data_IF_134298598992
#
_entry.id   IF_134298598992
#
_cell.length_a   1.000
_cell.length_b   1.000
_cell.length_c   1.000
_cell.angle_alpha   90.00
_cell.angle_beta   90.00
_cell.angle_gamma   90.00
#
_symmetry.space_group_name_H-M   'P 1'
#
loop_
_entity.id
_entity.type
_entity.pdbx_description
1 polymer ?
#
# COMPACT_ATOMS: atom_id res chain seq x y z
N UNK A 1 0.09 24.03 -27.31
CA UNK A 1 -0.16 22.89 -27.76
C UNK A 1 0.53 21.98 -28.48
N UNK A 2 1.35 22.68 -29.50
CA UNK A 2 1.84 21.93 -30.32
C UNK A 2 3.52 22.01 -30.26
N UNK A 3 4.44 21.97 -29.38
CA UNK A 3 5.61 21.91 -29.02
C UNK A 3 6.33 20.68 -28.55
N UNK A 4 5.23 19.59 -27.86
CA UNK A 4 5.21 18.52 -26.94
C UNK A 4 4.99 16.86 -27.44
N UNK A 5 4.01 16.80 -28.20
CA UNK A 5 3.72 15.99 -28.83
C UNK A 5 5.21 15.62 -29.83
N UNK A 6 5.68 15.99 -29.96
CA UNK A 6 7.37 16.32 -30.70
C UNK A 6 8.44 15.96 -30.08
N UNK A 7 8.13 16.10 -28.49
CA UNK A 7 9.18 15.68 -27.34
C UNK A 7 9.40 14.22 -27.47
N UNK A 8 8.03 13.79 -27.71
CA UNK A 8 7.82 12.27 -27.23
C UNK A 8 8.69 11.32 -28.68
N UNK A 9 7.80 12.06 -29.73
CA UNK A 9 8.10 11.58 -30.77
C UNK A 9 9.93 11.25 -31.08
N UNK A 10 10.39 12.48 -30.71
CA UNK A 10 11.86 12.64 -30.86
C UNK A 10 12.46 11.30 -30.24
N UNK A 11 12.00 10.71 -29.02
CA UNK A 11 12.24 9.47 -28.28
C UNK A 11 11.96 8.13 -28.75
N UNK A 12 10.75 8.22 -29.33
CA UNK A 12 10.16 7.08 -30.20
C UNK A 12 11.21 7.33 -31.14
N UNK A 13 11.61 8.35 -32.08
CA UNK A 13 12.11 8.51 -33.23
C UNK A 13 13.83 7.54 -33.07
N UNK A 14 14.04 8.21 -31.82
CA UNK A 14 15.58 8.18 -31.81
C UNK A 14 15.78 6.37 -31.39
N UNK A 15 15.03 5.82 -30.41
CA UNK A 15 14.81 4.57 -30.09
C UNK A 15 14.80 3.08 -31.14
N UNK A 16 13.54 3.86 -32.01
CA UNK A 16 13.63 2.92 -33.19
C UNK A 16 14.96 3.25 -34.19
N UNK A 17 15.29 4.12 -34.29
CA UNK A 17 16.72 4.13 -34.89
C UNK A 17 17.65 3.36 -35.04
N UNK A 18 17.90 3.02 -33.20
CA UNK A 18 18.86 1.86 -32.47
C UNK A 18 17.97 0.53 -33.27
N UNK A 19 17.21 0.56 -32.90
CA UNK A 19 16.50 -0.85 -33.24
C UNK A 19 16.35 -1.16 -34.48
N UNK A 20 16.45 0.11 -35.48
CA UNK A 20 16.48 -0.77 -36.94
C UNK A 20 18.11 -0.72 -37.39
N UNK A 21 19.09 -0.11 -36.02
CA UNK A 21 20.34 -0.36 -36.91
C UNK A 21 20.99 1.18 -37.29
N UNK A 22 20.34 2.22 -37.21
CA UNK A 22 20.46 3.36 -37.97
C UNK A 22 21.68 4.80 -36.97
N UNK A 23 21.71 4.19 -35.57
CA UNK A 23 22.92 4.37 -34.91
C UNK A 23 22.64 5.97 -34.89
N UNK A 24 21.18 6.61 -34.81
CA UNK A 24 21.18 8.41 -34.24
C UNK A 24 22.11 8.80 -33.50
N UNK A 25 21.94 10.15 -33.82
CA UNK A 25 23.16 10.98 -32.78
C UNK A 25 22.58 12.30 -32.69
N UNK A 26 23.11 12.82 -32.04
CA UNK A 26 22.68 14.58 -31.65
C UNK A 26 22.53 15.27 -32.57
N UNK A 27 23.35 15.39 -33.77
CA UNK A 27 23.30 15.77 -34.86
C UNK A 27 22.40 15.37 -36.17
N UNK A 28 21.64 14.14 -36.13
CA UNK A 28 20.80 13.29 -37.10
C UNK A 28 19.34 14.00 -36.35
N UNK A 29 19.60 13.60 -34.80
CA UNK A 29 18.13 14.09 -33.95
C UNK A 29 17.83 15.68 -33.85
N UNK A 30 18.76 16.48 -34.74
CA UNK A 30 18.56 18.10 -34.72
C UNK A 30 18.07 18.49 -35.76
N UNK A 31 18.78 18.07 -36.88
CA UNK A 31 18.46 18.06 -38.49
C UNK A 31 17.20 17.36 -38.66
N UNK A 32 16.57 16.26 -37.77
CA UNK A 32 15.05 15.65 -38.21
C UNK A 32 14.01 16.40 -37.26
N UNK A 33 14.18 17.04 -36.50
CA UNK A 33 12.96 17.67 -35.41
C UNK A 33 13.50 18.83 -35.88
N UNK A 34 14.46 19.75 -36.53
CA UNK A 34 14.48 21.34 -36.59
C UNK A 34 14.95 22.10 -35.16
N UNK A 35 15.92 21.59 -34.35
CA UNK A 35 16.01 21.49 -32.90
C UNK A 35 17.37 21.60 -32.89
N UNK A 36 17.51 22.71 -31.84
CA UNK A 36 19.55 22.83 -31.52
C UNK A 36 19.60 21.58 -31.09
N UNK A 37 21.52 21.79 -31.68
CA UNK A 37 22.05 20.69 -31.27
C UNK A 37 21.98 20.63 -29.03
N UNK A 38 22.08 21.54 -28.74
CA UNK A 38 21.83 21.83 -27.28
C UNK A 38 20.75 21.04 -26.86
N UNK A 39 19.63 20.98 -27.57
CA UNK A 39 17.96 20.30 -27.11
C UNK A 39 18.31 18.95 -27.62
N UNK A 40 18.84 18.62 -28.12
CA UNK A 40 19.07 17.48 -28.74
C UNK A 40 20.43 15.88 -27.55
N UNK A 41 21.19 17.12 -27.71
CA UNK A 41 21.85 15.92 -26.66
C UNK A 41 21.24 16.32 -25.10
N UNK A 42 20.13 17.46 -24.70
CA UNK A 42 19.32 17.06 -23.78
C UNK A 42 18.51 16.00 -23.62
N UNK A 43 18.08 16.07 -24.70
CA UNK A 43 16.66 14.88 -25.19
C UNK A 43 17.77 13.52 -24.77
N UNK A 44 19.06 13.17 -25.45
CA UNK A 44 19.42 12.16 -25.13
C UNK A 44 19.95 11.76 -23.82
N UNK A 45 20.60 12.80 -23.13
CA UNK A 45 20.96 12.87 -21.62
C UNK A 45 19.40 12.33 -20.82
N UNK A 46 18.62 12.61 -21.39
CA UNK A 46 17.21 12.55 -20.48
C UNK A 46 16.93 10.89 -20.76
N UNK A 47 16.81 10.40 -22.11
CA UNK A 47 17.09 9.05 -22.13
C UNK A 47 17.77 8.42 -21.15
N UNK A 48 19.10 8.79 -21.29
CA UNK A 48 19.97 7.64 -20.50
C UNK A 48 20.03 7.98 -18.87
N UNK A 49 19.92 9.26 -18.82
CA UNK A 49 19.87 9.73 -17.02
C UNK A 49 18.07 9.61 -16.12
N UNK A 50 17.41 9.28 -17.28
CA UNK A 50 15.39 9.33 -16.50
C UNK A 50 15.22 8.33 -16.91
N UNK A 51 15.34 7.65 -18.67
CA UNK A 51 14.33 6.22 -18.74
C UNK A 51 15.14 5.26 -18.55
N UNK A 52 16.36 5.40 -17.65
CA UNK A 52 17.41 4.66 -17.66
C UNK A 52 17.80 3.62 -19.26
N UNK A 53 17.70 4.25 -19.94
CA UNK A 53 17.94 3.73 -21.41
C UNK A 53 19.92 3.19 -21.54
N UNK A 54 20.13 2.25 -21.53
CA UNK A 54 21.51 1.83 -21.74
C UNK A 54 22.43 2.24 -22.84
N UNK A 55 21.92 3.68 -23.43
CA UNK A 55 22.80 4.14 -24.10
C UNK A 55 24.22 4.56 -24.36
N UNK A 56 25.12 3.04 -25.40
CA UNK A 56 26.64 3.54 -25.55
C UNK A 56 26.73 3.99 -26.77
N UNK A 57 28.08 5.18 -27.33
CA UNK A 57 27.67 5.93 -28.16
C UNK A 57 29.71 4.61 -28.79
N UNK A 58 28.83 4.32 -30.11
CA UNK A 58 29.78 3.70 -31.14
C UNK A 58 30.34 5.17 -32.14
N UNK A 59 32.05 4.72 -31.93
CA UNK A 59 32.79 6.05 -32.09
C UNK A 59 32.86 5.57 -33.91
N UNK A 60 33.04 4.47 -34.06
CA UNK A 60 33.34 4.46 -35.69
C UNK A 60 31.49 4.39 -36.22
N UNK A 61 30.64 4.38 -36.20
CA UNK A 61 29.33 4.08 -36.38
C UNK A 61 28.72 5.78 -36.49
N UNK A 62 29.32 6.23 -35.29
CA UNK A 62 29.18 7.91 -35.31
C UNK A 62 27.58 8.42 -34.74
N UNK A 63 27.30 7.18 -33.42
CA UNK A 63 25.98 7.42 -33.34
C UNK A 63 25.54 6.05 -32.18
N UNK A 64 24.53 6.19 -31.32
CA UNK A 64 24.01 5.50 -30.26
C UNK A 64 23.55 3.88 -30.19
N UNK A 65 23.85 3.36 -29.65
CA UNK A 65 23.29 1.99 -29.54
C UNK A 65 23.01 1.79 -27.90
N UNK A 66 22.04 -0.14 -27.71
CA UNK A 66 22.02 -0.55 -26.29
C UNK A 66 22.98 -0.66 -26.28
N UNK A 67 23.52 -1.34 -25.27
CA UNK A 67 24.69 -2.04 -24.45
C UNK A 67 23.93 -3.14 -23.80
N UNK A 68 22.39 -3.15 -23.77
CA UNK A 68 21.59 -4.05 -23.22
C UNK A 68 20.61 -4.15 -24.00
N UNK A 69 19.79 -5.34 -24.21
CA UNK A 69 18.16 -5.06 -24.67
C UNK A 69 16.92 -4.25 -23.40
N UNK A 70 16.65 -3.16 -24.60
CA UNK A 70 15.92 -2.21 -24.31
C UNK A 70 14.96 -2.04 -24.98
N UNK A 71 14.02 -1.48 -24.06
CA UNK A 71 12.79 -1.08 -24.87
C UNK A 71 12.03 0.01 -24.07
N UNK A 72 11.68 1.45 -24.96
CA UNK A 72 11.25 2.48 -24.53
C UNK A 72 10.28 1.84 -24.17
N UNK A 73 9.53 1.99 -23.12
CA UNK A 73 7.80 1.94 -21.73
C UNK A 73 6.86 2.78 -23.18
N UNK A 74 6.70 1.66 -24.44
CA UNK A 74 5.52 2.58 -24.81
C UNK A 74 4.17 2.15 -23.96
N UNK A 75 4.15 3.08 -23.00
CA UNK A 75 2.69 2.93 -22.04
C UNK A 75 1.61 4.77 -22.77
N UNK A 76 0.23 4.10 -23.77
CA UNK A 76 -0.32 5.19 -23.67
C UNK A 76 -1.26 5.65 -22.16
N UNK A 77 -0.55 6.20 -22.02
CA UNK A 77 -1.23 6.74 -20.45
C UNK A 77 -2.21 8.20 -20.74
N UNK A 78 -3.47 8.20 -20.42
CA UNK A 78 -4.56 9.73 -20.37
C UNK A 78 -3.55 10.55 -19.53
N UNK A 79 -4.22 11.77 -19.17
CA UNK A 79 -3.69 12.67 -18.11
C UNK A 79 -4.42 12.31 -17.10
N UNK A 80 -6.14 11.42 -16.86
CA UNK A 80 -6.50 11.32 -15.91
C UNK A 80 -5.97 10.06 -15.20
N UNK A 81 -5.54 9.00 -15.58
CA UNK A 81 -4.65 7.88 -15.68
C UNK A 81 -3.25 8.24 -15.08
N UNK A 82 -2.72 9.36 -15.63
CA UNK A 82 -1.33 9.66 -14.59
C UNK A 82 -1.54 10.38 -13.31
N UNK A 83 -2.72 11.27 -13.33
CA UNK A 83 -2.87 11.74 -12.28
C UNK A 83 -3.49 10.75 -11.12
N UNK A 84 -4.50 10.08 -11.61
CA UNK A 84 -4.54 8.42 -10.59
C UNK A 84 -3.60 7.88 -9.92
N UNK A 85 -2.43 7.97 -10.90
CA UNK A 85 -1.32 7.12 -10.40
C UNK A 85 -0.42 8.18 -9.17
N UNK A 86 -0.40 9.14 -9.73
CA UNK A 86 0.37 10.29 -8.76
C UNK A 86 -0.38 10.27 -7.51
N UNK A 87 -1.88 10.76 -7.48
CA UNK A 87 -2.67 10.70 -6.49
C UNK A 87 -2.19 9.31 -5.73
N UNK A 88 -2.41 8.17 -6.26
CA UNK A 88 -1.88 6.91 -5.57
C UNK A 88 -1.15 6.53 -4.98
N UNK A 89 -0.04 6.86 -5.75
CA UNK A 89 1.60 7.39 -5.06
C UNK A 89 1.37 8.08 -4.00
N UNK A 90 0.80 9.36 -3.77
CA UNK A 90 0.79 10.38 -2.61
C UNK A 90 0.23 9.89 -1.37
N UNK A 91 -0.96 8.82 -1.47
CA UNK A 91 -2.11 8.06 -0.47
C UNK A 91 -0.67 7.17 -0.37
N UNK A 92 0.09 6.38 -0.66
CA UNK A 92 0.94 5.93 -0.42
C UNK A 92 2.12 6.13 -0.03
N UNK A 93 2.74 6.70 -0.29
CA UNK A 93 4.13 7.35 0.03
C UNK A 93 4.61 7.32 1.63
N UNK A 94 3.64 7.80 2.69
CA UNK A 94 3.74 7.80 3.93
C UNK A 94 3.04 6.85 4.80
N UNK A 95 2.76 5.55 4.17
CA UNK A 95 2.82 4.40 4.73
C UNK A 95 4.24 3.22 4.63
N UNK A 96 4.25 3.85 3.44
CA UNK A 96 5.62 2.74 3.04
C UNK A 96 7.39 3.41 3.05
N UNK A 97 7.71 3.86 4.40
CA UNK A 97 9.17 4.15 4.45
C UNK A 97 9.61 3.10 3.88
N UNK A 98 9.56 1.82 3.62
CA UNK A 98 9.54 0.40 2.75
C UNK A 98 10.17 0.34 1.62
N UNK A 99 10.57 -0.58 0.94
CA UNK A 99 10.51 -0.56 -0.61
C UNK A 99 9.60 -0.10 -1.56
N UNK A 100 8.38 -0.41 -1.15
CA UNK A 100 7.15 0.02 -1.83
C UNK A 100 7.15 1.27 -1.83
N UNK A 101 7.71 2.33 -1.20
CA UNK A 101 7.48 4.20 -1.26
C UNK A 101 8.84 4.01 -1.60
N UNK A 102 9.99 3.64 -2.33
CA UNK A 102 11.19 4.17 -3.00
C UNK A 102 10.99 3.78 -4.20
N UNK A 103 9.90 2.53 -4.76
CA UNK A 103 9.80 2.09 -5.88
C UNK A 103 8.74 3.20 -6.44
N UNK A 104 7.47 3.55 -5.99
CA UNK A 104 6.82 4.65 -6.30
C UNK A 104 7.68 5.72 -6.05
N UNK A 105 7.96 5.82 -5.54
CA UNK A 105 9.07 7.49 -5.68
C UNK A 105 9.98 7.14 -6.88
N UNK A 106 10.36 6.48 -6.97
CA UNK A 106 11.38 6.07 -8.48
C UNK A 106 10.16 6.13 -9.80
N UNK A 107 9.04 5.56 -9.78
CA UNK A 107 8.27 5.44 -10.70
C UNK A 107 7.61 6.77 -10.72
N UNK A 108 7.09 7.54 -9.52
CA UNK A 108 6.88 8.76 -9.88
C UNK A 108 7.46 9.54 -10.22
N UNK A 109 8.74 9.95 -10.00
CA UNK A 109 9.65 10.62 -10.77
C UNK A 109 10.04 10.55 -12.35
N UNK A 110 9.78 9.21 -12.83
CA UNK A 110 10.02 8.76 -14.40
C UNK A 110 8.63 9.04 -15.12
N UNK A 111 7.18 9.42 -14.04
CA UNK A 111 6.01 9.72 -14.71
C UNK A 111 5.76 11.38 -15.16
N UNK A 112 6.52 12.47 -13.74
CA UNK A 112 6.95 13.57 -13.79
C UNK A 112 6.87 13.78 -15.24
N UNK A 113 8.45 13.52 -15.09
CA UNK A 113 9.45 13.31 -16.33
C UNK A 113 8.76 13.32 -17.55
N UNK A 114 7.28 12.50 -17.63
CA UNK A 114 6.56 12.46 -18.55
C UNK A 114 4.99 13.66 -18.71
N UNK A 115 4.96 13.95 -17.44
CA UNK A 115 4.59 15.16 -17.15
C UNK A 115 4.09 16.69 -16.86
N UNK A 116 5.67 17.04 -17.19
CA UNK A 116 6.18 18.58 -16.89
C UNK A 116 4.99 19.16 -18.10
N UNK A 117 4.44 19.33 -18.47
CA UNK A 117 3.47 20.03 -19.19
C UNK A 117 2.03 19.91 -19.27
N UNK A 118 1.73 19.04 -18.07
CA UNK A 118 0.28 19.58 -17.51
C UNK A 118 0.44 20.35 -16.47
N UNK A 119 1.24 21.30 -16.35
CA UNK A 119 1.35 22.10 -15.15
C UNK A 119 1.35 21.52 -14.10
N UNK A 120 1.67 19.89 -14.12
CA UNK A 120 1.14 19.19 -12.41
C UNK A 120 2.57 18.79 -12.19
N UNK A 121 3.23 20.00 -11.31
CA UNK A 121 4.82 19.45 -11.29
C UNK A 121 4.26 18.69 -9.94
N UNK A 122 5.53 17.55 -9.12
CA UNK A 122 5.42 16.90 -7.74
C UNK A 122 5.15 18.38 -6.87
N UNK A 123 5.54 19.04 -6.96
CA UNK A 123 5.48 20.20 -5.99
C UNK A 123 4.34 20.42 -5.92
N UNK A 124 3.25 20.96 -7.07
CA UNK A 124 1.91 21.27 -7.46
C UNK A 124 1.16 20.53 -7.27
N UNK A 125 1.33 19.19 -7.19
CA UNK A 125 0.65 17.81 -6.56
C UNK A 125 0.50 17.92 -5.45
N UNK A 126 1.47 17.74 -4.61
CA UNK A 126 1.72 18.10 -3.16
C UNK A 126 1.33 19.18 -2.04
N UNK A 127 1.18 20.08 -2.74
CA UNK A 127 0.64 21.04 -2.15
C UNK A 127 -0.60 21.43 -2.62
N UNK A 128 -1.52 20.49 -3.62
CA UNK A 128 -3.04 20.29 -4.38
C UNK A 128 -3.39 19.20 -3.32
N UNK A 129 -2.63 18.04 -2.90
CA UNK A 129 -3.34 16.78 -2.23
C UNK A 129 -2.23 15.94 -1.54
N UNK A 130 -2.66 15.83 -0.30
CA UNK A 130 -2.03 15.63 1.02
C UNK A 130 -2.65 14.20 1.43
N UNK A 131 -1.83 13.54 2.02
CA UNK A 131 -2.47 12.15 2.59
C UNK A 131 -1.88 11.95 4.30
N UNK A 132 -2.91 11.98 5.41
CA UNK A 132 -1.87 11.75 6.60
C UNK A 132 -2.58 10.17 6.89
N UNK A 133 -1.17 9.67 7.30
CA UNK A 133 -1.79 8.33 8.17
C UNK A 133 -1.05 8.44 9.62
N UNK A 134 -2.37 7.92 10.33
CA UNK A 134 -1.91 7.45 12.04
C UNK A 134 -1.55 6.26 11.90
N UNK A 135 -0.73 6.18 13.02
CA UNK A 135 -0.15 5.19 13.67
C UNK A 135 0.19 3.87 12.91
N UNK A 136 1.17 3.82 12.02
CA UNK A 136 0.99 2.88 10.97
C UNK A 136 2.77 2.07 11.38
N UNK A 137 2.75 1.15 11.00
CA UNK A 137 4.05 0.49 11.27
C UNK A 137 4.45 -0.01 10.51
N UNK A 138 5.93 0.50 10.10
CA UNK A 138 6.98 0.24 9.03
C UNK A 138 7.62 -1.00 9.07
N UNK A 139 7.55 -1.76 7.79
CA UNK A 139 8.18 -3.05 7.75
C UNK A 139 9.96 -2.47 7.10
N UNK A 140 10.34 -3.90 7.11
CA UNK A 140 11.82 -3.57 6.70
C UNK A 140 11.53 -4.29 5.13
N UNK A 141 12.31 -2.98 4.80
CA UNK A 141 12.17 -3.65 2.87
C UNK A 141 12.28 -4.27 2.63
N UNK A 142 14.10 -5.21 3.11
CA UNK A 142 14.24 -6.59 2.97
C UNK A 142 13.12 -7.76 3.03
N UNK A 143 12.65 -7.56 4.25
CA UNK A 143 11.74 -8.07 5.11
C UNK A 143 10.21 -8.39 3.45
N UNK A 144 10.13 -7.41 3.36
CA UNK A 144 8.92 -7.19 2.42
C UNK A 144 8.93 -7.54 1.12
N UNK A 145 10.58 -7.60 0.35
CA UNK A 145 11.01 -7.87 -0.38
C UNK A 145 11.08 -9.21 -0.70
N UNK A 146 11.42 -10.03 0.24
CA UNK A 146 11.44 -11.89 0.56
C UNK A 146 10.12 -12.00 0.67
N UNK A 147 9.43 -11.22 1.76
CA UNK A 147 7.97 -12.13 1.38
C UNK A 147 6.86 -11.98 0.18
N UNK A 148 7.56 -10.68 -0.38
CA UNK A 148 6.60 -10.80 -2.06
C UNK A 148 7.52 -11.89 -2.80
N UNK A 149 8.54 -11.96 -2.68
CA UNK A 149 9.39 -12.90 -3.32
C UNK A 149 8.43 -14.28 -3.62
N UNK A 150 8.73 -14.73 -2.01
CA UNK A 150 7.84 -15.93 -1.82
C UNK A 150 6.85 -16.33 -1.78
N UNK A 151 5.52 -14.98 -2.15
CA UNK A 151 4.49 -15.27 -2.42
C UNK A 151 4.14 -15.67 -3.96
N UNK A 152 5.10 -14.77 -5.00
CA UNK A 152 5.03 -15.05 -6.47
C UNK A 152 5.97 -16.46 -6.93
N UNK A 153 6.67 -17.18 -6.13
CA UNK A 153 7.36 -18.06 -6.15
C UNK A 153 6.89 -19.04 -5.70
N UNK A 154 5.95 -19.09 -4.76
CA UNK A 154 5.38 -20.70 -3.93
C UNK A 154 6.20 -20.59 -3.18
N UNK A 155 7.30 -20.13 -2.76
CA UNK A 155 7.98 -20.79 -1.68
C UNK A 155 7.99 -20.52 0.01
N UNK A 156 8.26 -21.45 0.69
CA UNK A 156 8.17 -21.25 2.22
C UNK A 156 8.99 -20.41 2.95
N UNK A 157 8.53 -19.45 4.10
CA UNK A 157 9.00 -18.49 4.70
C UNK A 157 9.60 -19.29 5.88
N UNK A 158 11.23 -18.96 6.39
CA UNK A 158 11.39 -19.16 7.64
C UNK A 158 11.73 -17.89 8.18
N UNK A 159 11.48 -17.59 9.43
CA UNK A 159 11.74 -16.33 10.68
C UNK A 159 11.57 -16.32 11.49
N UNK A 160 12.13 -15.84 12.37
CA UNK A 160 11.78 -15.37 13.84
C UNK A 160 10.66 -14.84 14.07
N UNK A 161 9.96 -14.57 14.95
CA UNK A 161 8.68 -14.02 15.13
C UNK A 161 8.70 -13.21 16.71
N UNK A 162 8.44 -12.32 16.79
CA UNK A 162 8.13 -11.35 18.18
C UNK A 162 6.88 -11.37 18.32
N UNK A 163 6.16 -12.48 19.75
CA UNK A 163 4.90 -12.26 20.14
C UNK A 163 4.76 -11.32 20.85
N UNK A 164 3.92 -10.07 21.22
CA UNK A 164 3.54 -9.10 22.09
C UNK A 164 3.01 -9.96 23.02
N UNK A 165 1.58 -11.17 23.05
CA UNK A 165 1.03 -11.54 23.80
C UNK A 165 2.25 -12.20 25.06
N UNK A 166 2.90 -12.80 24.30
CA UNK A 166 3.85 -14.08 25.23
C UNK A 166 5.21 -13.64 25.53
N UNK A 167 5.79 -12.37 25.49
CA UNK A 167 6.81 -11.84 25.09
C UNK A 167 8.00 -12.85 24.80
N UNK A 168 7.59 -13.62 23.65
CA UNK A 168 8.49 -14.92 23.18
C UNK A 168 9.04 -14.51 21.82
N UNK A 169 9.84 -14.58 20.95
CA UNK A 169 10.24 -14.99 20.21
C UNK A 169 10.30 -16.19 19.69
N UNK A 170 9.61 -16.92 18.62
CA UNK A 170 9.98 -18.36 18.13
C UNK A 170 9.76 -18.01 16.70
N UNK A 171 10.60 -19.58 16.05
CA UNK A 171 11.44 -19.55 14.92
C UNK A 171 9.52 -20.25 14.46
N UNK A 172 9.49 -19.62 12.93
CA UNK A 172 8.34 -20.24 12.07
C UNK A 172 8.76 -20.45 10.95
N UNK A 173 7.97 -21.65 10.23
CA UNK A 173 8.01 -22.07 8.93
C UNK A 173 6.41 -22.22 7.89
N UNK A 174 6.03 -20.99 7.32
CA UNK A 174 5.15 -21.11 6.70
C UNK A 174 4.88 -20.95 5.32
N UNK A 175 3.61 -21.19 5.18
CA UNK A 175 3.37 -21.30 2.98
C UNK A 175 2.49 -19.73 3.16
N UNK A 176 3.50 -18.68 2.45
CA UNK A 176 2.79 -17.50 2.72
C UNK A 176 1.23 -17.32 1.10
N UNK A 177 -0.05 -16.73 1.85
CA UNK A 177 -0.95 -17.19 0.54
C UNK A 177 -1.55 -15.88 -0.13
N UNK A 178 -1.16 -14.89 0.95
CA UNK A 178 -1.84 -13.16 0.51
C UNK A 178 -0.91 -12.07 1.62
N UNK A 179 -1.00 -11.34 1.04
CA UNK A 179 -0.43 -9.62 1.71
C UNK A 179 -1.13 -9.09 1.87
N UNK A 180 -1.83 -8.41 2.95
CA UNK A 180 -2.82 -7.14 3.02
C UNK A 180 -2.57 -5.93 3.76
N UNK A 181 -2.50 -5.28 3.38
CA UNK A 181 -2.40 -3.69 4.08
C UNK A 181 -3.14 -3.64 5.12
N UNK A 182 -3.54 -3.34 6.05
CA UNK A 182 -4.82 -3.52 6.71
C UNK A 182 -4.00 -2.29 8.13
N UNK A 183 -4.91 -1.53 8.66
CA UNK A 183 -4.53 -0.79 9.78
C UNK A 183 -3.27 0.26 9.62
N UNK A 184 -2.35 0.47 8.37
CA UNK A 184 -1.26 0.67 8.49
C UNK A 184 -0.19 -0.19 8.91
N UNK A 185 -0.52 -1.43 8.63
CA UNK A 185 0.19 -2.68 8.93
C UNK A 185 0.37 -3.83 7.68
N UNK A 186 1.52 -4.09 6.77
CA UNK A 186 1.30 -5.35 6.37
C UNK A 186 1.47 -6.73 7.11
N UNK A 187 0.39 -7.41 6.59
CA UNK A 187 -0.16 -8.84 7.12
C UNK A 187 0.07 -9.84 6.51
N UNK A 188 0.74 -10.66 6.80
CA UNK A 188 0.69 -11.74 6.34
C UNK A 188 -0.23 -12.85 6.39
N UNK A 189 -0.89 -13.38 5.36
CA UNK A 189 -1.77 -14.72 5.70
C UNK A 189 -0.82 -15.72 5.08
N UNK A 190 -0.78 -16.83 6.01
CA UNK A 190 -0.09 -18.07 6.10
C UNK A 190 -0.29 -19.29 6.33
N UNK A 191 -0.32 -20.45 5.83
CA UNK A 191 -0.25 -21.75 6.57
C UNK A 191 1.08 -21.90 7.74
N UNK A 192 1.07 -21.92 8.56
CA UNK A 192 1.90 -22.12 9.51
C UNK A 192 2.32 -23.60 9.92
N UNK A 193 3.06 -24.43 9.16
CA UNK A 193 3.47 -25.78 9.52
C UNK A 193 3.53 -26.43 10.90
N UNK A 194 4.65 -25.93 11.87
CA UNK A 194 4.65 -26.04 13.07
C UNK A 194 2.93 -25.89 13.81
N UNK A 195 2.00 -24.77 13.31
CA UNK A 195 0.87 -25.17 14.34
C UNK A 195 -0.22 -25.97 13.03
N UNK A 196 -0.18 -26.17 12.21
CA UNK A 196 -0.89 -26.50 11.28
C UNK A 196 -2.14 -25.95 10.84
N UNK A 197 -2.01 -24.43 11.14
CA UNK A 197 -3.27 -23.78 10.64
C UNK A 197 -2.90 -22.48 9.78
N UNK A 198 -3.68 -21.44 9.47
CA UNK A 198 -3.85 -20.37 8.84
C UNK A 198 -3.69 -19.33 10.47
N UNK A 199 -1.94 -18.44 10.11
CA UNK A 199 -2.26 -17.57 10.81
C UNK A 199 -2.10 -16.51 9.84
N UNK A 200 -2.15 -14.88 10.56
CA UNK A 200 -1.65 -13.97 10.06
C UNK A 200 -0.66 -13.56 11.04
N UNK A 201 0.63 -12.84 10.20
CA UNK A 201 1.90 -12.52 10.60
C UNK A 201 2.38 -10.99 9.99
N UNK A 202 2.32 -10.10 11.19
CA UNK A 202 3.10 -9.39 10.79
C UNK A 202 4.09 -8.61 10.60
N UNK A 203 4.64 -7.93 9.30
CA UNK A 203 5.77 -8.00 8.79
C UNK A 203 6.86 -7.29 9.70
N UNK A 204 6.07 -6.25 10.61
CA UNK A 204 6.82 -5.77 11.52
C UNK A 204 7.26 -6.46 12.98
N UNK A 205 6.96 -7.17 12.70
CA UNK A 205 7.04 -8.32 13.57
C UNK A 205 7.85 -9.58 13.40
N UNK A 206 8.53 -9.59 12.12
CA UNK A 206 9.26 -10.62 11.35
C UNK A 206 10.86 -10.41 11.70
N UNK A 207 11.45 -10.75 11.93
CA UNK A 207 13.08 -10.95 11.82
C UNK A 207 13.73 -12.41 10.97
N UNK A 208 15.01 -12.11 10.41
CA UNK A 208 15.68 -12.91 10.07
C UNK A 208 15.00 -13.80 8.73
N UNK A 209 14.27 -13.17 7.83
CA UNK A 209 13.09 -13.99 6.95
C UNK A 209 14.67 -14.29 5.76
N UNK A 210 14.25 -15.42 5.78
CA UNK A 210 14.59 -16.68 4.71
C UNK A 210 13.83 -17.12 3.85
N UNK A 211 13.88 -17.56 2.34
CA UNK A 211 13.05 -18.29 1.37
C UNK A 211 13.84 -19.72 1.51
N UNK A 212 12.77 -20.65 1.73
CA UNK A 212 13.52 -21.77 1.65
C UNK A 212 12.42 -22.42 0.14
N UNK A 213 12.31 -23.69 1.09
CA UNK A 213 11.72 -24.66 -0.18
C UNK A 213 10.17 -24.07 -0.53
N UNK A 214 10.24 -24.72 -1.95
CA UNK A 214 8.98 -24.63 -2.78
C UNK A 214 7.77 -25.19 -2.11
N UNK A 215 6.36 -24.88 -2.64
CA UNK A 215 5.12 -25.39 -1.57
C UNK A 215 4.32 -25.41 -2.77
N UNK A 216 2.92 -26.77 -2.59
CA UNK A 216 2.16 -26.23 -3.28
C UNK A 216 0.94 -25.89 -2.98
N UNK A 217 1.01 -24.63 -3.92
CA UNK A 217 -0.23 -23.54 -3.56
C UNK A 217 -1.57 -24.10 -3.20
N UNK A 218 -2.35 -24.05 -1.90
CA UNK A 218 -3.91 -24.18 -1.79
C UNK A 218 -4.39 -23.39 -2.56
N UNK A 219 -5.89 -24.29 -2.72
CA UNK A 219 -6.57 -23.53 -3.68
C UNK A 219 -7.35 -21.97 -3.18
N UNK A 220 -7.43 -21.20 -3.63
CA UNK A 220 -8.53 -19.98 -2.99
C UNK A 220 -9.52 -20.03 -2.07
N UNK A 221 -9.53 -21.31 -2.36
CA UNK A 221 -11.38 -21.39 -1.69
C UNK A 221 -11.25 -21.64 -0.16
N UNK A 222 -9.86 -22.06 0.06
CA UNK A 222 -8.90 -22.92 1.79
C UNK A 222 -9.04 -21.53 2.68
N UNK A 223 -8.62 -19.90 2.47
CA UNK A 223 -8.40 -19.25 2.24
C UNK A 223 -9.04 -17.78 2.12
N UNK A 224 -9.68 -17.79 1.13
CA UNK A 224 -10.27 -16.41 0.96
C UNK A 224 -11.08 -16.01 1.86
N UNK A 225 -11.49 -16.65 2.51
CA UNK A 225 -12.47 -16.43 3.43
C UNK A 225 -12.36 -16.10 5.03
N UNK A 226 -11.15 -16.35 4.86
CA UNK A 226 -10.61 -15.80 6.01
C UNK A 226 -9.97 -14.41 5.69
N UNK A 227 -10.24 -14.05 4.72
CA UNK A 227 -9.57 -12.39 4.50
C UNK A 227 -11.57 -11.68 4.79
N UNK A 228 -12.48 -11.74 4.76
CA UNK A 228 -13.40 -11.45 5.33
C UNK A 228 -14.80 -11.69 6.10
N UNK A 229 -14.14 -12.44 6.72
CA UNK A 229 -15.10 -13.06 8.06
C UNK A 229 -14.99 -12.71 9.21
N UNK A 230 -15.30 -11.04 8.75
CA UNK A 230 -16.24 -10.21 10.37
C UNK A 230 -14.88 -8.71 10.55
N UNK A 231 -15.28 -8.18 11.14
CA UNK A 231 -14.62 -6.82 11.53
C UNK A 231 -13.09 -6.88 12.08
N UNK A 232 -12.21 -6.59 11.02
CA UNK A 232 -11.07 -6.33 11.56
C UNK A 232 -10.33 -7.66 10.82
N UNK A 233 -9.06 -7.65 11.63
CA UNK A 233 -8.30 -8.93 11.19
C UNK A 233 -8.14 -10.05 11.95
N UNK A 234 -8.82 -9.89 13.04
CA UNK A 234 -8.43 -11.38 13.94
C UNK A 234 -9.27 -12.32 13.73
N UNK A 235 -8.71 -13.41 13.64
CA UNK A 235 -9.95 -14.66 13.32
C UNK A 235 -10.90 -14.97 14.31
N UNK A 236 -12.30 -15.83 13.18
CA UNK A 236 -13.35 -16.56 13.99
C UNK A 236 -14.07 -17.23 12.59
N UNK A 237 -14.04 -18.44 12.66
CA UNK A 237 -15.05 -19.50 11.64
C UNK A 237 -16.24 -18.82 11.46
N UNK A 238 -16.54 -18.31 12.41
CA UNK A 238 -18.30 -17.99 12.15
C UNK A 238 -18.31 -16.17 12.89
N UNK A 239 -19.16 -15.78 12.18
CA UNK A 239 -19.48 -13.90 12.63
C UNK A 239 -20.33 -14.03 13.17
N UNK A 240 -20.79 -12.76 14.22
CA UNK A 240 -21.99 -12.64 14.86
C UNK A 240 -22.29 -11.42 14.66
N UNK A 241 -23.64 -10.75 15.11
CA UNK A 241 -23.69 -9.31 14.96
C UNK A 241 -23.50 -8.82 16.08
N UNK A 242 -22.43 -7.45 16.31
CA UNK A 242 -22.24 -6.58 17.42
C UNK A 242 -23.48 -5.32 16.85
N UNK A 243 -23.99 -4.78 17.75
CA UNK A 243 -24.84 -3.54 17.42
C UNK A 243 -24.79 -2.68 18.43
N UNK A 244 -24.19 -1.43 18.00
CA UNK A 244 -23.71 -0.68 18.70
C UNK A 244 -24.67 0.61 18.50
N UNK A 245 -25.50 1.59 19.41
CA UNK A 245 -26.21 2.64 19.53
C UNK A 245 -24.85 3.61 20.06
N UNK A 246 -25.37 4.96 18.99
CA UNK A 246 -24.50 5.94 19.06
C UNK A 246 -25.55 7.27 18.98
N UNK A 247 -24.97 8.50 20.22
CA UNK A 247 -25.68 9.79 20.49
C UNK A 247 -26.21 10.15 18.72
N UNK A 248 -27.07 10.73 18.95
CA UNK A 248 -27.52 11.72 18.33
C UNK A 248 -26.67 12.77 17.32
N UNK A 249 -25.65 13.59 18.68
CA UNK A 249 -24.75 14.13 18.13
C UNK A 249 -23.46 12.78 17.26
N UNK A 250 -22.94 12.09 17.36
CA UNK A 250 -22.76 11.16 17.15
C UNK A 250 -22.80 10.52 15.94
N UNK A 251 -23.91 9.99 15.62
CA UNK A 251 -25.17 9.54 14.32
C UNK A 251 -24.69 10.79 13.14
N UNK A 252 -24.17 12.14 13.02
CA UNK A 252 -24.13 12.41 11.94
C UNK A 252 -22.85 12.17 11.62
N UNK A 253 -21.85 11.72 12.10
CA UNK A 253 -20.62 11.14 11.02
C UNK A 253 -20.54 9.88 11.34
N UNK A 254 -21.25 9.31 12.16
CA UNK A 254 -21.20 7.74 11.59
C UNK A 254 -21.67 6.89 10.61
N UNK A 255 -23.00 7.84 10.20
CA UNK A 255 -24.00 7.51 9.06
C UNK A 255 -23.08 7.41 7.76
N UNK A 256 -21.91 8.52 7.36
CA UNK A 256 -20.98 8.51 6.47
C UNK A 256 -19.96 7.28 6.57
N UNK A 257 -20.04 6.80 7.61
CA UNK A 257 -18.61 6.08 7.63
C UNK A 257 -19.21 4.20 7.10
N UNK A 258 -17.99 3.54 6.36
CA UNK A 258 -18.05 2.15 6.09
C UNK A 258 -16.79 1.57 7.16
N UNK A 259 -17.62 1.15 7.92
CA UNK A 259 -16.94 0.42 9.20
C UNK A 259 -17.20 -1.72 8.38
N UNK A 260 -17.98 -1.97 7.83
CA UNK A 260 -18.00 -2.89 7.12
C UNK A 260 -18.98 -3.16 5.81
N UNK A 261 -19.01 -4.02 5.35
CA UNK A 261 -19.62 -3.74 3.39
C UNK A 261 -20.96 -4.32 3.93
N UNK A 262 -21.42 -5.15 4.79
CA UNK A 262 -22.41 -5.94 5.31
C UNK A 262 -22.90 -5.41 6.60
N UNK A 263 -21.96 -3.71 6.68
CA UNK A 263 -23.23 -2.99 7.94
C UNK A 263 -24.48 -2.70 7.77
N UNK A 264 -25.07 -2.60 8.87
CA UNK A 264 -26.63 -2.00 9.16
C UNK A 264 -26.92 -0.85 9.51
N UNK A 265 -28.45 0.29 9.33
CA UNK A 265 -27.65 1.54 9.58
C UNK A 265 -29.36 1.57 10.04
N UNK A 266 -29.60 1.72 11.12
CA UNK A 266 -30.89 1.88 11.13
C UNK A 266 -30.81 3.49 12.27
N UNK A 267 -31.60 4.07 11.81
CA UNK A 267 -31.72 5.82 12.50
C UNK A 267 -33.05 5.85 13.23
N UNK A 268 -33.07 6.45 14.54
CA UNK A 268 -34.29 6.19 15.51
C UNK A 268 -35.03 7.79 14.96
N UNK A 269 -35.97 7.70 15.88
CA UNK A 269 -36.36 9.20 16.00
C UNK A 269 -36.21 10.25 16.84
N UNK A 270 -35.67 9.98 18.15
CA UNK A 270 -34.20 10.48 18.65
C UNK A 270 -33.46 11.13 18.09
N UNK A 271 -32.80 10.91 16.94
CA UNK A 271 -31.69 11.33 16.23
C UNK A 271 -30.74 10.35 16.31
N UNK A 272 -31.08 9.46 17.24
CA UNK A 272 -29.98 8.57 17.75
C UNK A 272 -29.42 7.60 16.37
N UNK A 273 -28.71 6.61 15.99
CA UNK A 273 -27.93 5.73 15.37
C UNK A 273 -27.90 4.14 15.80
N UNK A 274 -28.05 3.29 15.31
CA UNK A 274 -28.12 2.22 15.59
C UNK A 274 -27.15 1.39 14.36
N UNK A 275 -25.61 0.79 14.76
CA UNK A 275 -25.07 0.67 13.55
C UNK A 275 -24.84 -1.00 13.56
N UNK A 276 -25.13 -1.92 13.17
CA UNK A 276 -24.69 -3.16 13.32
C UNK A 276 -23.74 -4.12 12.32
N UNK A 277 -22.81 -4.62 12.99
CA UNK A 277 -21.40 -5.05 11.77
C UNK A 277 -21.36 -6.39 12.69
N UNK A 278 -21.42 -7.39 11.54
CA UNK A 278 -20.68 -9.07 11.32
C UNK A 278 -19.12 -8.77 11.85
N UNK A 279 -18.98 -9.25 12.88
CA UNK A 279 -17.93 -9.86 14.06
C UNK A 279 -17.10 -11.01 14.22
N UNK A 280 -16.22 -11.60 14.29
CA UNK A 280 -15.72 -12.79 14.19
C UNK A 280 -14.77 -13.11 16.10
N UNK A 281 -14.47 -11.50 16.42
CA UNK A 281 -13.65 -11.34 17.30
C UNK A 281 -13.84 -9.65 18.00
N UNK A 282 -14.37 -9.73 19.20
CA UNK A 282 -14.44 -8.70 20.00
C UNK A 282 -13.54 -7.94 20.10
N UNK A 283 -12.26 -8.35 19.87
CA UNK A 283 -11.05 -7.00 20.93
C UNK A 283 -11.01 -5.97 19.55
N UNK A 284 -11.18 -6.16 18.43
CA UNK A 284 -10.73 -4.88 17.83
C UNK A 284 -12.28 -4.02 17.72
N UNK A 285 -13.20 -4.65 17.69
CA UNK A 285 -14.36 -3.91 17.41
C UNK A 285 -14.91 -3.05 19.28
N UNK A 286 -14.26 -3.45 20.19
CA UNK A 286 -13.92 -3.04 21.53
C UNK A 286 -13.43 -2.21 21.51
N UNK A 287 -12.05 -1.96 20.94
CA UNK A 287 -11.27 -0.89 20.77
C UNK A 287 -11.61 -0.04 20.00
N UNK A 288 -12.22 -0.27 18.92
CA UNK A 288 -12.71 0.86 18.31
C UNK A 288 -14.03 1.92 18.58
N UNK A 289 -15.03 1.55 19.43
CA UNK A 289 -16.31 1.88 20.59
C UNK A 289 -15.50 2.54 21.74
N UNK A 290 -14.59 2.21 21.96
CA UNK A 290 -13.69 2.72 23.13
C UNK A 290 -13.28 4.40 22.66
N UNK A 291 -13.11 4.23 21.40
CA UNK A 291 -12.77 5.44 20.99
C UNK A 291 -13.66 6.78 21.18
N UNK A 292 -15.45 6.30 21.28
CA UNK A 292 -15.98 7.38 21.24
C UNK A 292 -16.54 7.59 22.57
N UNK A 293 -15.72 6.97 23.19
CA UNK A 293 -16.35 6.84 25.02
C UNK A 293 -17.58 6.89 24.73
N UNK A 294 -18.64 8.20 26.10
CA UNK A 294 -19.80 7.89 26.10
C UNK A 294 -20.70 8.11 24.84
N UNK A 295 -20.45 8.33 23.77
CA UNK A 295 -20.96 8.83 22.49
C UNK A 295 -21.02 7.36 22.17
N UNK A 296 -21.28 6.35 22.23
CA UNK A 296 -20.87 5.08 21.85
C UNK A 296 -21.33 3.99 22.94
N UNK A 297 -22.84 3.07 22.98
CA UNK A 297 -23.30 2.37 24.00
C UNK A 297 -22.98 0.88 23.30
N UNK A 298 -22.97 -0.30 23.71
CA UNK A 298 -23.32 -1.41 23.19
C UNK A 298 -24.39 -1.97 23.35
N UNK A 299 -25.07 -2.03 22.56
CA UNK A 299 -26.70 -3.30 22.61
C UNK A 299 -26.49 -4.55 22.61
N UNK A 300 -25.34 -5.15 21.73
CA UNK A 300 -25.51 -6.58 21.77
C UNK A 300 -24.20 -7.01 20.79
N UNK A 301 -23.56 -8.20 21.55
CA UNK A 301 -24.14 -9.09 22.67
C UNK A 301 -23.72 -8.31 23.95
N UNK A 302 -24.38 -9.07 24.66
CA UNK A 302 -24.18 -9.05 26.77
C UNK A 302 -22.46 -8.58 27.11
N UNK A 303 -21.93 -9.85 26.21
CA UNK A 303 -19.97 -9.98 26.61
C UNK A 303 -19.39 -8.99 26.27
N UNK A 304 -19.61 -8.13 25.07
CA UNK A 304 -18.86 -6.74 24.47
C UNK A 304 -19.21 -5.92 25.87
N UNK A 305 -20.76 -5.80 26.07
CA UNK A 305 -20.86 -4.51 26.85
C UNK A 305 -20.64 -4.82 28.16
N UNK A 306 -20.08 -6.33 28.75
CA UNK A 306 -19.55 -6.48 30.06
C UNK A 306 -18.57 -5.83 29.97
N UNK A 307 -17.78 -6.10 28.41
CA UNK A 307 -16.57 -5.64 28.90
C UNK A 307 -15.54 -4.38 28.25
N UNK A 308 -17.07 -3.65 27.60
CA UNK A 308 -16.99 -2.28 27.79
C UNK A 308 -17.05 -2.18 29.37
N UNK A 309 -17.82 -2.45 29.85
CA UNK A 309 -18.15 -1.57 31.26
C UNK A 309 -17.11 -2.42 32.35
N UNK A 310 -16.35 -2.91 32.05
CA UNK A 310 -15.16 -3.14 33.08
C UNK A 310 -13.90 -2.37 32.68
N UNK A 311 -13.98 -1.99 31.30
CA UNK A 311 -12.70 -1.43 31.06
C UNK A 311 -12.98 0.19 31.57
N UNK A 312 -14.55 0.70 31.39
CA UNK A 312 -14.87 2.12 31.70
C UNK A 312 -14.52 2.43 32.95
N UNK A 313 -14.65 1.14 34.17
CA UNK A 313 -14.82 1.39 35.39
C UNK A 313 -12.76 1.40 35.73
N UNK A 314 -12.23 0.35 35.29
CA UNK A 314 -10.49 0.67 35.25
C UNK A 314 -10.19 2.31 34.72
N UNK A 315 -10.53 2.80 33.58
CA UNK A 315 -10.23 4.10 33.14
C UNK A 315 -11.11 4.87 34.27
N UNK A 316 -11.82 5.05 34.54
CA UNK A 316 -12.27 5.80 35.81
C UNK A 316 -11.55 5.82 37.29
N UNK A 317 -11.04 4.39 37.26
CA UNK A 317 -9.94 4.51 38.46
C UNK A 317 -8.69 5.37 38.25
N UNK A 318 -8.20 5.00 37.11
CA UNK A 318 -7.12 5.76 36.76
C UNK A 318 -7.01 7.23 36.92
N UNK A 319 -8.05 7.73 36.61
CA UNK A 319 -8.33 9.45 36.62
C UNK A 319 -9.38 9.82 38.01
N UNK A 320 -9.66 9.13 38.99
CA UNK A 320 -10.14 9.09 39.94
C UNK A 320 -9.23 9.90 41.33
N UNK A 321 -8.22 8.89 41.11
CA UNK A 321 -6.79 9.15 41.84
C UNK A 321 -6.25 9.78 41.50
N UNK A 322 -6.56 10.99 42.86
CA UNK A 322 -5.93 12.78 42.89
C UNK A 322 -3.77 12.39 42.22
N UNK A 323 -3.72 12.62 41.25
CA UNK A 323 -1.98 13.10 40.65
C UNK A 323 -1.29 13.74 42.02
N UNK A 324 -0.58 12.11 42.37
CA UNK A 324 0.73 12.34 42.75
C UNK A 324 1.25 12.96 41.82
N UNK A 325 1.99 14.49 42.42
CA UNK A 325 2.54 15.32 41.61
C UNK A 325 3.57 14.11 40.63
N UNK A 326 3.60 15.15 38.77
CA UNK A 326 4.41 14.58 38.17
C UNK A 326 5.61 15.81 38.05
#
# INVERSE_FOLDING_TARGET
MGNQHLVYERYIWFDAGIHRGRFPNASTLADHFEISRRTARRNIAFMRDMLDAPLAYDQTRRGYTYEMPFTLPDLPVSQEELLAVLLTRNLLEDTESGFIGQAIRRFGRKLFARTGDIGLSERRVRQCFSAMWHSYSPSDPGIFHKVSQALLTDRTLFFSYHSPQRNQTMERTVEPHHLQHYMGSWVLLAWCRKRQAWRRFYLARMENVTIRLPFQRRPASAWRHLLQSGFGVFQGSETFPVTVRFSPHMARWIHEQVWHPDQILQKAGDGSLTLTVPVADLREIKMKILQFGPEAEVLAPEELRNQIREEAKRLASIYSDKKQNL
#
